data_IF_851622333105
#
_entry.id   IF_851622333105
#
_cell.length_a   1.000
_cell.length_b   1.000
_cell.length_c   1.000
_cell.angle_alpha   90.00
_cell.angle_beta   90.00
_cell.angle_gamma   90.00
#
_symmetry.space_group_name_H-M   'P 1'
#
loop_
_entity.id
_entity.type
_entity.pdbx_description
1 polymer ?
#
# COMPACT_ATOMS: atom_id res chain seq x y z
N UNK A 1 13.70 17.85 -2.70
CA UNK A 1 13.57 19.12 -2.19
C UNK A 1 12.22 19.27 -2.78
N UNK A 2 12.08 19.86 -4.04
CA UNK A 2 11.18 20.41 -4.56
C UNK A 2 9.51 20.19 -3.82
N UNK A 3 9.58 18.87 -3.63
CA UNK A 3 8.27 17.85 -3.26
C UNK A 3 8.08 18.10 -1.71
N UNK A 4 9.11 18.28 -0.73
CA UNK A 4 8.70 18.25 0.22
C UNK A 4 9.04 19.65 1.20
N UNK A 5 9.48 20.70 -0.11
CA UNK A 5 9.25 22.54 0.06
C UNK A 5 7.59 22.75 0.84
N UNK A 6 6.86 21.86 0.02
CA UNK A 6 5.69 22.44 0.07
C UNK A 6 5.32 22.03 1.48
N UNK A 7 5.82 21.00 2.40
CA UNK A 7 5.14 20.61 3.41
C UNK A 7 5.78 21.39 4.44
N UNK A 8 6.95 21.35 4.01
CA UNK A 8 7.46 22.27 5.59
C UNK A 8 7.02 23.75 5.38
N UNK A 9 6.95 24.09 4.30
CA UNK A 9 6.32 25.83 4.48
C UNK A 9 4.65 25.87 5.17
N UNK A 10 4.32 25.07 4.85
CA UNK A 10 2.75 25.33 4.73
C UNK A 10 2.01 24.51 6.49
N UNK A 11 2.69 24.46 7.38
CA UNK A 11 2.53 23.87 8.28
C UNK A 11 1.22 22.86 8.56
N UNK A 12 0.69 22.36 7.46
CA UNK A 12 -0.40 21.40 7.17
C UNK A 12 0.45 19.68 7.34
N UNK A 13 0.22 19.26 8.52
CA UNK A 13 0.14 18.12 8.16
C UNK A 13 -0.03 16.98 6.96
N UNK A 14 -0.06 17.07 6.15
CA UNK A 14 -0.36 16.56 4.63
C UNK A 14 0.65 15.34 4.09
N UNK A 15 -0.09 14.16 4.87
CA UNK A 15 0.73 12.82 4.33
C UNK A 15 0.68 13.47 2.71
N UNK A 16 1.84 13.20 1.84
CA UNK A 16 1.44 13.72 0.87
C UNK A 16 0.54 12.27 0.02
N UNK A 17 0.13 12.89 -1.12
CA UNK A 17 -0.98 12.06 -1.51
C UNK A 17 -0.31 10.97 -2.34
N UNK A 18 -0.32 9.95 -2.90
CA UNK A 18 0.22 9.14 -3.76
C UNK A 18 -0.06 9.78 -5.68
N UNK A 19 1.30 9.79 -5.85
CA UNK A 19 1.80 10.55 -7.19
C UNK A 19 2.13 9.10 -7.51
N UNK A 20 1.01 9.14 -9.07
CA UNK A 20 1.30 8.00 -10.00
C UNK A 20 1.66 8.79 -11.42
N UNK A 21 2.66 7.88 -11.62
CA UNK A 21 3.99 8.47 -12.87
C UNK A 21 2.89 7.90 -14.15
N UNK A 22 2.08 8.31 -15.12
CA UNK A 22 1.11 7.95 -16.09
C UNK A 22 2.10 7.20 -17.12
N UNK A 23 2.95 7.31 -17.28
CA UNK A 23 3.84 7.25 -18.50
C UNK A 23 4.75 5.92 -18.18
N UNK A 24 4.69 5.81 -16.95
CA UNK A 24 5.19 4.61 -16.55
C UNK A 24 5.01 3.11 -17.27
N UNK A 25 5.69 2.45 -17.50
CA UNK A 25 5.45 0.84 -17.99
C UNK A 25 4.72 -0.29 -16.75
N UNK A 26 5.64 0.79 -15.88
CA UNK A 26 5.08 -0.04 -14.28
C UNK A 26 4.09 -0.09 -13.69
N UNK A 27 3.73 1.26 -14.32
CA UNK A 27 2.71 1.91 -13.52
C UNK A 27 3.25 2.48 -11.97
N UNK A 28 4.07 2.98 -12.07
CA UNK A 28 4.92 3.46 -11.24
C UNK A 28 4.09 4.50 -9.94
N UNK A 29 3.48 4.22 -8.89
CA UNK A 29 3.28 5.23 -8.02
C UNK A 29 4.37 5.15 -6.77
N UNK A 30 4.26 6.67 -5.97
CA UNK A 30 5.04 6.77 -4.87
C UNK A 30 4.01 7.37 -4.32
N UNK A 31 4.73 7.75 -2.70
CA UNK A 31 4.48 8.53 -1.95
C UNK A 31 5.55 9.16 -0.91
N UNK A 32 5.75 10.25 -0.40
CA UNK A 32 6.72 11.11 0.42
C UNK A 32 5.65 11.32 2.09
N UNK A 33 5.80 10.49 2.65
CA UNK A 33 5.40 10.93 4.07
C UNK A 33 5.91 12.44 4.84
N UNK A 34 5.07 12.43 5.71
CA UNK A 34 5.56 13.65 6.44
C UNK A 34 6.93 13.26 7.31
N UNK A 35 8.29 13.68 7.23
CA UNK A 35 9.17 13.63 7.51
C UNK A 35 9.42 14.24 9.36
N UNK A 36 10.30 13.82 9.91
CA UNK A 36 10.83 11.88 10.07
C UNK A 36 9.03 11.14 10.36
N UNK A 37 9.24 9.97 9.08
CA UNK A 37 7.98 9.14 9.48
C UNK A 37 8.67 8.47 10.70
N UNK A 38 9.88 7.78 11.03
CA UNK A 38 9.86 6.89 11.87
C UNK A 38 10.81 7.73 13.34
N UNK A 39 10.52 7.44 14.08
CA UNK A 39 11.02 7.88 15.38
C UNK A 39 12.32 7.75 15.45
N UNK A 40 13.47 7.23 15.00
CA UNK A 40 14.56 7.03 14.78
C UNK A 40 15.35 7.79 13.60
N UNK A 41 14.85 7.87 12.54
CA UNK A 41 14.78 8.67 11.33
C UNK A 41 15.71 9.64 11.74
N UNK A 42 17.02 9.82 11.13
CA UNK A 42 17.61 10.86 10.94
C UNK A 42 17.27 12.10 9.95
N UNK A 43 17.39 13.73 10.42
CA UNK A 43 17.13 14.60 9.46
C UNK A 43 17.44 14.95 8.61
N UNK A 44 18.58 14.08 7.73
CA UNK A 44 18.86 13.96 6.58
C UNK A 44 18.37 12.73 5.93
N UNK A 45 17.71 12.05 6.41
CA UNK A 45 17.21 10.88 5.94
C UNK A 45 15.85 11.10 5.07
N UNK A 46 15.55 10.23 4.10
CA UNK A 46 13.70 10.81 3.76
C UNK A 46 13.39 9.38 3.36
N UNK A 47 12.20 8.71 3.90
CA UNK A 47 11.52 7.61 3.47
C UNK A 47 10.47 7.94 2.53
N UNK A 48 10.47 6.93 1.33
CA UNK A 48 9.60 7.24 0.22
C UNK A 48 9.22 5.83 0.03
N UNK A 49 8.08 6.04 -0.17
CA UNK A 49 7.22 4.29 -0.59
C UNK A 49 6.68 4.39 -2.02
N UNK A 50 6.96 3.10 -2.50
CA UNK A 50 7.08 3.44 -4.47
C UNK A 50 6.26 1.83 -4.40
N UNK A 51 5.45 1.84 -4.98
CA UNK A 51 4.43 1.14 -5.69
C UNK A 51 4.86 0.48 -7.47
N UNK A 52 4.96 -0.79 -7.79
CA UNK A 52 5.36 -0.71 -9.13
C UNK A 52 3.63 -1.72 -9.25
N UNK A 53 2.87 -1.91 -10.21
CA UNK A 53 1.66 -2.53 -10.38
C UNK A 53 1.61 -3.86 -11.52
N UNK A 54 2.20 -3.08 -12.44
CA UNK A 54 2.66 -4.42 -13.51
C UNK A 54 3.91 -4.93 -13.40
N UNK A 55 4.33 -6.01 -12.88
CA UNK A 55 5.32 -6.48 -12.21
C UNK A 55 5.83 -7.31 -13.86
N UNK A 56 5.77 -7.53 -14.42
CA UNK A 56 5.92 -8.12 -15.92
C UNK A 56 5.97 -7.93 -16.62
N UNK A 57 6.28 -6.36 -16.86
CA UNK A 57 6.23 -5.61 -17.87
C UNK A 57 7.94 -5.04 -17.89
N UNK A 58 8.60 -4.67 -19.00
CA UNK A 58 10.02 -3.98 -18.93
C UNK A 58 9.68 -2.60 -18.52
N UNK A 59 10.79 -1.89 -17.59
CA UNK A 59 10.84 -0.45 -17.63
C UNK A 59 10.90 0.67 -18.63
N UNK A 60 10.09 1.90 -18.43
CA UNK A 60 10.51 2.44 -19.49
C UNK A 60 12.03 2.75 -20.46
N UNK A 61 12.86 3.02 -19.25
CA UNK A 61 14.42 3.21 -19.14
C UNK A 61 15.08 1.84 -18.92
N UNK A 62 14.78 1.37 -17.56
CA UNK A 62 14.98 0.16 -17.30
C UNK A 62 14.58 -1.11 -17.66
N UNK A 63 14.87 -1.57 -18.76
CA UNK A 63 14.79 -3.02 -19.61
C UNK A 63 14.30 -4.06 -19.35
N UNK A 64 13.90 -4.34 -18.14
CA UNK A 64 13.79 -5.32 -17.20
C UNK A 64 12.40 -5.40 -16.88
N UNK A 65 11.95 -6.60 -16.34
CA UNK A 65 10.95 -6.52 -14.86
C UNK A 65 10.86 -5.75 -13.88
N UNK A 66 10.41 -5.27 -13.50
CA UNK A 66 10.59 -4.77 -12.21
C UNK A 66 11.03 -5.68 -10.72
N UNK A 67 10.09 -6.90 -10.74
CA UNK A 67 10.27 -8.52 -10.24
C UNK A 67 11.97 -8.69 -10.20
N UNK A 68 12.88 -8.25 -11.49
CA UNK A 68 14.03 -8.77 -11.86
C UNK A 68 15.03 -7.84 -11.37
N UNK A 69 14.70 -6.97 -11.39
CA UNK A 69 15.17 -5.24 -10.74
C UNK A 69 15.67 -5.39 -9.64
N UNK A 70 16.83 -5.11 -9.18
CA UNK A 70 17.82 -4.42 -7.60
C UNK A 70 16.98 -3.12 -7.48
N UNK A 71 17.06 -2.93 -6.42
CA UNK A 71 16.82 -1.52 -5.76
C UNK A 71 16.80 -0.27 -6.19
N UNK A 72 18.92 -0.58 -6.55
CA UNK A 72 18.89 0.59 -7.00
C UNK A 72 18.32 0.89 -8.28
N UNK A 73 18.01 -0.30 -9.71
CA UNK A 73 17.22 0.23 -11.07
C UNK A 73 16.14 0.21 -11.15
N UNK A 74 15.24 0.22 -9.62
CA UNK A 74 13.90 0.55 -9.21
C UNK A 74 14.38 2.55 -9.04
N UNK A 75 15.17 2.93 -8.20
CA UNK A 75 15.28 4.12 -8.10
C UNK A 75 15.36 4.71 -9.15
N UNK A 76 16.63 4.19 -10.20
CA UNK A 76 16.97 4.50 -11.25
C UNK A 76 15.68 5.14 -12.46
N UNK A 77 14.88 4.06 -12.24
CA UNK A 77 13.55 4.52 -13.02
C UNK A 77 12.47 5.25 -12.58
N UNK A 78 12.62 5.45 -11.52
CA UNK A 78 11.52 6.19 -10.52
C UNK A 78 12.28 7.69 -10.89
N UNK A 79 13.99 8.06 -10.09
CA UNK A 79 14.53 9.03 -10.84
C UNK A 79 14.94 9.63 -11.96
N UNK A 80 14.70 9.28 -13.73
CA UNK A 80 14.26 9.08 -15.02
C UNK A 80 12.72 9.74 -14.90
N UNK A 81 12.21 9.43 -14.34
CA UNK A 81 10.34 9.87 -14.38
C UNK A 81 10.51 11.10 -13.92
N UNK A 82 11.48 11.56 -12.89
CA UNK A 82 11.11 12.47 -12.17
C UNK A 82 12.00 13.65 -13.12
N UNK A 83 12.61 13.52 -14.09
CA UNK A 83 13.39 14.53 -14.91
C UNK A 83 14.88 14.61 -14.18
N UNK A 84 14.97 13.86 -13.41
CA UNK A 84 16.43 13.91 -12.92
C UNK A 84 17.71 13.59 -14.21
N UNK A 85 18.35 14.58 -14.35
CA UNK A 85 19.96 14.59 -14.93
C UNK A 85 20.47 13.12 -15.11
N UNK A 86 21.00 12.68 -16.35
CA UNK A 86 21.78 11.45 -16.14
C UNK A 86 22.78 10.87 -15.63
N UNK A 87 23.27 12.12 -15.42
CA UNK A 87 24.48 12.34 -15.44
C UNK A 87 24.52 12.00 -13.34
N UNK A 88 23.32 12.43 -13.36
CA UNK A 88 23.71 12.61 -11.35
C UNK A 88 22.49 11.24 -11.59
N UNK A 89 21.87 10.54 -12.29
CA UNK A 89 20.80 9.18 -11.71
C UNK A 89 21.47 8.57 -11.35
N UNK A 90 22.67 7.47 -11.85
CA UNK A 90 23.68 6.66 -11.30
C UNK A 90 24.17 6.85 -9.61
N UNK A 91 24.85 8.42 -9.67
CA UNK A 91 24.81 9.23 -8.95
C UNK A 91 24.12 8.68 -7.31
N UNK A 92 23.20 9.08 -7.71
CA UNK A 92 21.95 9.01 -6.70
C UNK A 92 20.89 7.89 -6.24
N UNK A 93 20.99 7.38 -7.19
CA UNK A 93 20.54 5.78 -7.06
C UNK A 93 21.14 4.88 -6.30
N UNK A 94 22.57 5.09 -6.13
CA UNK A 94 23.78 4.06 -5.75
C UNK A 94 23.40 4.25 -4.23
N UNK A 95 24.05 3.33 -3.69
CA UNK A 95 24.24 3.02 -2.06
C UNK A 95 24.71 4.16 -1.01
N UNK A 96 25.70 4.70 -0.94
CA UNK A 96 25.63 6.11 -0.51
C UNK A 96 24.49 7.19 -0.21
N UNK A 97 23.76 6.88 -1.28
CA UNK A 97 22.60 8.29 -1.11
C UNK A 97 21.15 7.41 -1.01
N UNK A 98 21.14 6.49 -1.76
CA UNK A 98 19.90 5.64 -1.51
C UNK A 98 19.53 4.28 -1.38
N UNK A 99 19.13 3.62 -0.42
CA UNK A 99 19.11 2.47 -0.19
C UNK A 99 17.10 2.07 -0.02
N UNK A 100 17.38 1.02 -1.06
CA UNK A 100 16.03 0.97 -1.67
C UNK A 100 15.87 -0.79 -1.43
N UNK A 101 14.51 -0.97 -0.71
CA UNK A 101 14.70 -2.72 -0.55
C UNK A 101 13.62 -2.72 -0.66
N UNK A 102 13.45 -3.58 -2.28
CA UNK A 102 12.53 -4.29 -2.79
C UNK A 102 11.45 -5.50 -2.55
N UNK A 103 10.61 -5.19 -2.11
CA UNK A 103 9.60 -6.50 -1.90
C UNK A 103 8.53 -6.81 -2.89
N UNK A 104 8.40 -8.13 -3.09
CA UNK A 104 8.10 -8.34 -4.09
C UNK A 104 6.80 -9.03 -3.50
N UNK A 105 5.68 -9.06 -3.25
CA UNK A 105 4.09 -9.96 -3.09
C UNK A 105 3.29 -10.23 -4.04
N UNK A 106 3.88 -11.63 -4.56
CA UNK A 106 2.80 -11.96 -5.45
C UNK A 106 1.28 -12.33 -5.26
N UNK A 107 0.01 -11.96 -6.35
CA UNK A 107 -1.26 -12.06 -5.95
C UNK A 107 -1.74 -10.54 -5.16
N UNK A 108 -1.35 -9.88 -5.28
CA UNK A 108 -1.32 -8.55 -4.56
C UNK A 108 -2.74 -7.78 -5.00
N UNK A 109 -2.50 -7.71 -6.30
CA UNK A 109 -3.36 -6.77 -7.62
C UNK A 109 -4.30 -7.84 -7.47
N UNK A 110 -4.95 -8.92 -6.97
CA UNK A 110 -5.90 -9.90 -6.83
C UNK A 110 -7.02 -8.99 -6.29
N UNK A 111 -6.82 -8.04 -5.38
CA UNK A 111 -7.54 -7.15 -4.36
C UNK A 111 -8.78 -6.67 -5.22
N UNK A 112 -7.73 -6.19 -6.78
CA UNK A 112 -8.47 -5.24 -7.59
C UNK A 112 -9.29 -5.86 -8.36
N UNK A 113 -9.64 -7.02 -8.93
CA UNK A 113 -10.18 -7.97 -9.38
C UNK A 113 -12.02 -8.09 -9.40
N UNK A 114 -12.90 -7.75 -10.11
CA UNK A 114 -13.92 -7.68 -9.63
C UNK A 114 -14.47 -9.44 -9.23
N UNK A 115 -15.57 -9.26 -8.49
CA UNK A 115 -16.20 -10.52 -7.84
C UNK A 115 -17.39 -10.26 -7.00
N UNK A 116 -17.96 -10.91 -6.87
CA UNK A 116 -19.61 -10.90 -6.43
C UNK A 116 -19.53 -10.85 -5.07
N UNK A 117 -20.65 -10.53 -3.75
CA UNK A 117 -20.79 -11.14 -2.94
C UNK A 117 -21.07 -12.34 -2.61
N UNK A 118 -20.49 -13.07 -1.67
CA UNK A 118 -20.37 -14.59 -1.42
C UNK A 118 -19.29 -15.08 -2.32
N UNK A 119 -18.28 -14.63 -3.32
CA UNK A 119 -17.18 -15.33 -3.92
C UNK A 119 -16.14 -15.06 -3.46
N UNK A 120 -15.90 -15.03 -2.26
CA UNK A 120 -14.90 -15.17 -1.14
C UNK A 120 -14.99 -16.19 -0.14
N UNK A 121 -14.29 -17.01 0.64
CA UNK A 121 -15.27 -18.02 1.44
C UNK A 121 -15.34 -17.27 2.86
N UNK A 122 -16.43 -17.57 3.25
CA UNK A 122 -16.26 -17.20 5.09
C UNK A 122 -15.39 -16.72 5.86
N UNK A 123 -15.73 -16.23 6.73
CA UNK A 123 -14.58 -16.52 8.09
C UNK A 123 -14.23 -17.69 8.55
N UNK A 124 -14.94 -17.77 8.55
CA UNK A 124 -15.27 -19.70 9.22
C UNK A 124 -16.55 -20.14 8.67
N UNK A 125 -15.99 -20.95 7.73
CA UNK A 125 -16.59 -21.82 6.65
C UNK A 125 -17.45 -22.36 7.70
N UNK A 126 -18.70 -22.87 6.77
CA UNK A 126 -19.74 -23.72 7.50
C UNK A 126 -19.15 -24.91 7.47
N UNK A 127 -19.33 -25.90 9.00
CA UNK A 127 -18.83 -26.83 9.22
C UNK A 127 -17.37 -27.21 9.70
N UNK A 128 -16.77 -25.99 9.93
CA UNK A 128 -15.42 -26.00 9.82
C UNK A 128 -15.32 -25.57 11.53
N UNK A 129 -14.36 -26.30 12.31
CA UNK A 129 -14.15 -26.76 13.79
C UNK A 129 -12.92 -26.44 13.99
N UNK A 130 -12.18 -25.84 13.34
CA UNK A 130 -10.85 -25.17 13.47
C UNK A 130 -9.96 -24.70 12.52
N UNK A 131 -10.71 -23.97 11.56
CA UNK A 131 -10.36 -23.00 10.33
C UNK A 131 -10.84 -22.07 10.13
N UNK A 132 -9.97 -20.96 10.38
CA UNK A 132 -10.99 -19.32 9.59
C UNK A 132 -9.83 -19.08 8.56
N UNK A 133 -10.55 -18.61 7.71
CA UNK A 133 -9.69 -17.40 6.85
C UNK A 133 -9.79 -15.57 7.07
N UNK A 134 -8.69 -15.41 7.10
CA UNK A 134 -8.71 -14.16 7.51
C UNK A 134 -7.97 -13.18 6.49
N UNK A 135 -8.62 -11.78 7.06
CA UNK A 135 -7.81 -10.49 5.71
C UNK A 135 -8.67 -10.63 4.69
N UNK A 136 -8.26 -9.94 3.61
CA UNK A 136 -8.31 -9.80 2.45
C UNK A 136 -9.47 -10.71 1.66
N UNK A 137 -8.92 -11.82 2.08
CA UNK A 137 -9.50 -13.01 1.37
C UNK A 137 -10.57 -13.87 1.80
N UNK A 138 -10.96 -13.34 2.94
CA UNK A 138 -12.17 -13.80 3.73
C UNK A 138 -13.41 -12.48 3.20
N UNK A 139 -14.78 -12.89 2.90
CA UNK A 139 -15.86 -12.24 3.68
C UNK A 139 -16.23 -11.92 4.31
N UNK A 140 -16.55 -10.80 5.52
CA UNK A 140 -17.06 -10.69 6.22
C UNK A 140 -18.72 -10.77 6.35
N UNK A 141 -19.57 -10.91 6.87
CA UNK A 141 -21.20 -11.25 6.55
C UNK A 141 -21.73 -9.62 6.82
N UNK A 142 -21.21 -8.63 7.43
CA UNK A 142 -21.71 -7.66 7.87
C UNK A 142 -21.26 -6.46 6.60
N UNK A 143 -19.81 -5.84 6.31
CA UNK A 143 -19.36 -4.95 5.03
C UNK A 143 -18.25 -5.63 5.08
N UNK A 144 -17.87 -5.10 3.74
CA UNK A 144 -16.77 -5.39 2.38
C UNK A 144 -15.98 -4.47 2.36
N UNK A 145 -14.78 -4.40 3.26
CA UNK A 145 -13.78 -3.09 3.29
C UNK A 145 -12.83 -3.61 2.63
N UNK A 146 -12.33 -3.23 1.68
CA UNK A 146 -10.52 -4.00 0.61
C UNK A 146 -9.92 -3.63 1.79
N UNK A 147 -8.91 -4.57 1.58
CA UNK A 147 -7.61 -3.96 1.89
C UNK A 147 -6.85 -2.81 2.69
N UNK A 148 -7.62 -3.29 3.81
CA UNK A 148 -7.51 -1.75 5.17
C UNK A 148 -7.09 -2.98 5.91
N UNK A 149 -6.05 -2.49 7.04
CA UNK A 149 -5.80 -3.05 8.28
C UNK A 149 -7.18 -3.55 9.02
N UNK A 150 -7.56 -2.39 8.96
CA UNK A 150 -9.06 -2.41 10.27
C UNK A 150 -9.67 -3.84 9.70
N UNK A 151 -10.01 -4.29 8.48
CA UNK A 151 -10.59 -5.47 7.97
C UNK A 151 -9.75 -6.76 8.08
N UNK A 152 -8.50 -6.70 8.21
CA UNK A 152 -7.81 -7.55 8.91
C UNK A 152 -7.83 -7.94 10.23
N UNK A 153 -7.81 -7.12 10.91
CA UNK A 153 -8.27 -7.09 12.49
C UNK A 153 -9.25 -7.55 12.91
N UNK A 154 -10.59 -6.80 12.20
CA UNK A 154 -12.04 -7.38 11.93
C UNK A 154 -12.06 -9.07 11.55
N UNK A 155 -11.90 -9.02 10.50
CA UNK A 155 -11.89 -10.85 10.44
C UNK A 155 -11.12 -11.71 11.25
N UNK A 156 -9.98 -11.13 11.77
CA UNK A 156 -9.35 -11.92 12.86
C UNK A 156 -9.79 -12.01 14.11
N UNK A 157 -10.71 -11.25 14.47
CA UNK A 157 -11.39 -11.06 15.84
C UNK A 157 -13.20 -12.12 15.62
N UNK A 158 -13.09 -11.99 14.39
CA UNK A 158 -14.53 -12.56 14.24
C UNK A 158 -14.20 -14.69 13.95
N UNK A 159 -13.28 -14.87 13.80
CA UNK A 159 -12.39 -16.30 13.42
C UNK A 159 -12.42 -16.61 15.23
N UNK A 160 -11.67 -15.39 15.89
CA UNK A 160 -11.26 -15.70 17.59
C UNK A 160 -12.02 -16.63 18.00
N UNK A 161 -13.66 -15.19 17.80
CA UNK A 161 -14.95 -15.41 18.81
C UNK A 161 -15.62 -16.09 18.42
N UNK A 162 -15.38 -17.00 17.07
CA UNK A 162 -16.28 -17.98 16.55
C UNK A 162 -15.80 -19.10 16.71
N UNK A 163 -14.41 -19.05 16.60
CA UNK A 163 -13.66 -20.30 16.92
C UNK A 163 -13.36 -21.04 18.43
N UNK A 164 -13.49 -19.97 19.17
CA UNK A 164 -13.70 -20.07 20.38
C UNK A 164 -14.94 -20.01 21.80
N UNK A 165 -15.98 -19.96 21.11
CA UNK A 165 -17.18 -19.66 20.99
C UNK A 165 -17.23 -18.39 22.54
N UNK A 166 -16.50 -17.64 21.82
CA UNK A 166 -16.44 -16.27 22.54
C UNK A 166 -17.59 -15.29 22.28
N UNK A 167 -18.96 -15.03 23.32
CA UNK A 167 -19.63 -14.49 23.58
C UNK A 167 -19.33 -12.55 23.93
N UNK A 168 -18.96 -12.00 22.44
CA UNK A 168 -18.38 -11.10 22.23
C UNK A 168 -18.78 -11.06 20.32
N UNK A 169 -19.48 -9.84 20.43
CA UNK A 169 -19.86 -9.19 18.89
C UNK A 169 -18.22 -8.28 18.56
N UNK A 170 -17.80 -8.36 17.46
CA UNK A 170 -16.77 -7.66 16.37
C UNK A 170 -17.58 -6.42 16.40
N UNK A 171 -16.89 -5.13 17.13
CA UNK A 171 -17.00 -4.11 16.65
C UNK A 171 -18.23 -3.60 15.41
N UNK A 172 -19.17 -3.23 15.80
CA UNK A 172 -19.45 -2.40 13.98
C UNK A 172 -18.42 -1.66 13.37
N UNK A 173 -18.33 -1.68 11.71
CA UNK A 173 -18.39 -0.02 11.35
C UNK A 173 -19.25 0.87 11.15
N UNK A 174 -18.35 2.09 11.21
CA UNK A 174 -18.97 3.49 11.35
C UNK A 174 -19.87 3.34 10.01
N UNK A 175 -21.22 3.72 10.13
CA UNK A 175 -21.63 4.29 9.11
C UNK A 175 -21.95 5.41 8.06
N UNK A 176 -20.92 5.76 7.57
CA UNK A 176 -20.62 7.15 7.06
C UNK A 176 -21.23 7.37 5.76
N UNK A 177 -21.97 6.49 5.65
CA UNK A 177 -22.70 6.59 4.12
C UNK A 177 -24.10 7.36 3.96
N UNK A 178 -24.52 7.01 5.64
CA UNK A 178 -25.81 7.26 5.82
C UNK A 178 -25.70 8.26 6.91
N UNK A 179 -24.43 9.01 7.45
CA UNK A 179 -24.15 9.98 8.22
C UNK A 179 -24.08 11.41 7.40
N UNK A 180 -25.04 12.60 7.45
CA UNK A 180 -25.10 13.80 6.62
C UNK A 180 -24.09 14.68 7.74
N UNK A 181 -23.66 14.24 8.56
CA UNK A 181 -22.17 15.27 8.44
C UNK A 181 -20.79 14.58 7.78
N UNK A 182 -20.66 13.19 7.45
CA UNK A 182 -19.50 13.09 6.88
C UNK A 182 -19.58 13.21 5.35
N UNK A 183 -21.19 13.18 4.47
CA UNK A 183 -21.22 13.25 3.49
C UNK A 183 -21.18 14.70 3.04
N UNK A 184 -21.56 15.95 3.80
CA UNK A 184 -21.29 17.44 3.61
C UNK A 184 -19.84 17.93 4.02
N UNK A 185 -18.89 16.95 4.10
CA UNK A 185 -17.37 17.17 4.67
C UNK A 185 -16.90 17.50 3.03
#
# INVERSE_FOLDING_TARGET
>A
ERLTKRDIHQHRVNTGGIITVTDSNWMLSFTIHRQPHFKDQKENETVVWIYALYSDTPGNYIKKRVVDCTGEEITEELLYHLGVPDDLIKKYAGDDYVNTVPVYMPYITAYFQMRKKGDRPAVVPAGSVNLAFIGNFAESPTRDTVFTTEYSVRTAMEAVYTLLNVDRGVPEVFDSVYDIRELLK
#
